data_IF_519985333639
#
_entry.id   IF_519985333639
#
_cell.length_a   1.000
_cell.length_b   1.000
_cell.length_c   1.000
_cell.angle_alpha   90.00
_cell.angle_beta   90.00
_cell.angle_gamma   90.00
#
_symmetry.space_group_name_H-M   'P 1'
#
loop_
_entity.id
_entity.type
_entity.pdbx_description
1 polymer ?
#
# COMPACT_ATOMS: atom_id res chain seq x y z
N UNK A 1 18.61 -3.23 11.89
CA UNK A 1 17.57 -3.49 10.97
C UNK A 1 17.12 -2.56 10.62
N UNK A 2 15.97 -1.60 11.22
CA UNK A 2 15.37 -0.33 11.32
C UNK A 2 16.34 0.77 10.35
N UNK A 3 17.23 1.33 10.72
CA UNK A 3 18.33 1.92 10.04
C UNK A 3 18.38 1.61 8.70
N UNK A 4 18.67 0.27 8.71
CA UNK A 4 19.13 -0.51 6.80
C UNK A 4 17.85 -0.05 6.28
N UNK A 5 16.47 -0.63 6.74
CA UNK A 5 15.46 0.06 5.98
C UNK A 5 15.50 1.47 5.34
N UNK A 6 15.35 2.18 6.55
CA UNK A 6 15.59 4.18 6.15
C UNK A 6 16.35 4.14 5.19
N UNK A 7 17.85 3.74 5.17
CA UNK A 7 19.07 3.69 4.76
C UNK A 7 18.42 3.63 2.77
N UNK A 8 17.95 2.14 2.75
CA UNK A 8 17.25 1.42 1.37
C UNK A 8 16.36 2.45 0.92
N UNK A 9 15.57 2.38 1.55
CA UNK A 9 14.36 3.55 1.42
C UNK A 9 14.46 4.94 0.76
N UNK A 10 15.39 5.99 1.65
CA UNK A 10 15.95 6.96 1.47
C UNK A 10 17.28 7.37 0.09
N UNK A 11 17.86 5.97 -0.42
CA UNK A 11 18.18 5.69 -1.69
C UNK A 11 17.29 5.25 -2.79
N UNK A 12 16.10 5.61 -2.95
CA UNK A 12 15.31 4.71 -4.06
C UNK A 12 15.15 3.47 -3.65
N UNK A 13 15.16 3.00 -2.67
CA UNK A 13 15.00 1.46 -2.66
C UNK A 13 13.63 1.35 -2.98
N UNK A 14 13.34 -0.01 -2.75
CA UNK A 14 12.44 -1.16 -3.31
C UNK A 14 12.17 -2.19 -2.14
N UNK A 15 11.31 -2.43 -0.84
CA UNK A 15 11.19 -3.37 0.01
C UNK A 15 10.25 -4.03 -0.31
N UNK A 16 10.08 -5.49 0.36
CA UNK A 16 8.86 -6.31 0.53
C UNK A 16 8.68 -6.57 1.67
N UNK A 17 7.27 -6.49 2.29
CA UNK A 17 6.87 -6.75 3.53
C UNK A 17 5.89 -7.54 3.60
N UNK A 18 5.41 -7.91 4.91
CA UNK A 18 4.38 -8.95 5.19
C UNK A 18 3.12 -7.29 6.04
N UNK A 19 1.75 -8.31 5.14
CA UNK A 19 0.46 -7.42 5.55
C UNK A 19 -0.15 -8.89 6.05
N UNK A 20 -1.01 -8.06 7.11
CA UNK A 20 -2.80 -8.65 7.32
C UNK A 20 -3.27 -9.58 5.85
N UNK A 21 -3.09 -9.03 5.28
CA UNK A 21 -3.60 -9.86 3.45
C UNK A 21 -3.20 -10.32 2.68
N UNK A 22 -1.69 -9.85 1.70
CA UNK A 22 -0.64 -10.45 1.14
C UNK A 22 0.33 -9.96 1.17
N UNK A 23 1.60 -9.90 1.22
CA UNK A 23 3.08 -9.57 0.75
C UNK A 23 2.97 -8.26 -0.17
N UNK A 24 3.52 -7.17 0.48
CA UNK A 24 3.66 -5.65 -0.35
C UNK A 24 4.78 -5.68 -0.94
N UNK A 25 4.85 -5.08 -1.65
CA UNK A 25 6.08 -4.13 -2.15
C UNK A 25 6.01 -3.03 -1.81
N UNK A 26 6.97 -1.78 -1.50
CA UNK A 26 6.68 -0.57 -1.05
C UNK A 26 7.85 0.45 -1.54
N UNK A 27 7.64 1.42 -1.41
CA UNK A 27 8.84 2.58 -1.45
C UNK A 27 8.19 3.54 -0.72
N UNK A 28 9.08 4.70 -0.71
CA UNK A 28 9.42 5.95 -0.22
C UNK A 28 7.83 6.93 -1.32
N UNK A 29 6.69 7.38 -0.76
CA UNK A 29 6.30 8.42 -1.85
C UNK A 29 6.60 9.29 -2.62
N UNK A 30 7.72 9.89 -1.91
CA UNK A 30 8.43 10.87 -2.66
C UNK A 30 9.85 10.63 -3.52
N UNK A 31 9.53 9.44 -3.89
CA UNK A 31 10.61 8.97 -4.64
C UNK A 31 10.20 8.23 -6.29
N UNK A 32 10.11 9.24 -7.23
CA UNK A 32 9.64 9.10 -8.58
C UNK A 32 10.41 7.91 -9.26
N UNK A 33 11.57 7.74 -8.71
CA UNK A 33 12.40 6.71 -9.27
C UNK A 33 12.40 5.11 -8.52
N UNK A 34 12.25 5.33 -7.47
CA UNK A 34 11.72 3.62 -6.74
C UNK A 34 10.15 3.38 -7.06
N UNK A 35 9.00 4.49 -7.46
CA UNK A 35 7.94 4.20 -8.20
C UNK A 35 8.34 3.19 -9.50
N UNK A 36 8.56 3.70 -10.39
CA UNK A 36 9.25 3.41 -11.39
C UNK A 36 9.58 1.82 -11.42
N UNK A 37 10.65 1.91 -10.58
CA UNK A 37 11.33 0.57 -9.94
C UNK A 37 10.20 -0.58 -9.93
N UNK A 38 9.43 0.15 -9.23
CA UNK A 38 8.35 -1.21 -8.90
C UNK A 38 7.44 -1.25 -10.17
N UNK A 39 7.28 -0.52 -10.76
CA UNK A 39 6.39 -0.88 -11.86
C UNK A 39 7.04 -1.70 -13.22
N UNK A 40 8.50 -1.23 -13.02
CA UNK A 40 9.33 -2.17 -13.68
C UNK A 40 9.33 -3.98 -13.11
N UNK A 41 9.71 -3.88 -11.55
CA UNK A 41 9.68 -5.21 -11.46
C UNK A 41 8.92 -6.19 -11.26
N UNK A 42 7.32 -5.39 -11.31
CA UNK A 42 6.12 -6.09 -11.83
C UNK A 42 5.61 -6.20 -13.19
N UNK A 43 6.46 -5.89 -14.16
CA UNK A 43 5.93 -5.77 -15.45
C UNK A 43 4.72 -5.12 -15.47
N UNK A 44 4.39 -3.71 -14.96
CA UNK A 44 2.88 -3.77 -14.87
C UNK A 44 3.08 -2.34 -15.76
N UNK A 45 1.94 -2.33 -16.18
CA UNK A 45 1.40 -1.27 -16.77
C UNK A 45 1.39 0.18 -16.23
N UNK A 46 1.65 0.98 -16.77
CA UNK A 46 1.65 2.58 -15.96
C UNK A 46 -0.08 2.60 -15.66
N UNK A 47 -0.52 2.36 -16.21
CA UNK A 47 -1.84 2.60 -15.80
C UNK A 47 -2.63 2.11 -14.32
N UNK A 48 -2.14 1.31 -13.47
CA UNK A 48 -2.29 0.62 -12.66
C UNK A 48 -1.82 1.40 -11.46
N UNK A 49 -2.77 2.26 -10.75
CA UNK A 49 -2.03 3.11 -9.53
C UNK A 49 -1.71 2.38 -8.37
N UNK A 50 0.11 2.58 -7.63
CA UNK A 50 -0.15 2.20 -6.31
C UNK A 50 -0.88 2.86 -5.50
N UNK A 51 -0.99 2.49 -4.45
CA UNK A 51 -2.06 2.82 -3.36
C UNK A 51 -0.76 3.28 -1.84
N UNK A 52 -1.57 4.01 -1.14
CA UNK A 52 -0.49 4.58 -0.10
C UNK A 52 -1.27 3.72 1.10
N UNK A 53 -0.43 3.39 2.28
CA UNK A 53 -0.25 2.49 3.50
C UNK A 53 0.39 3.15 4.39
N UNK A 54 -0.29 3.31 5.85
CA UNK A 54 0.38 3.59 6.84
C UNK A 54 0.37 2.99 8.03
N UNK A 55 0.89 3.24 8.96
CA UNK A 55 0.54 2.86 10.54
C UNK A 55 -0.85 3.64 10.87
N UNK A 56 -0.77 4.88 10.57
CA UNK A 56 -1.97 5.78 11.21
C UNK A 56 -2.43 6.55 10.25
N UNK A 57 -3.77 7.07 10.03
CA UNK A 57 -4.77 7.72 9.66
C UNK A 57 -4.64 8.98 9.24
N UNK A 58 -3.87 9.56 10.26
CA UNK A 58 -3.41 11.25 9.94
C UNK A 58 -2.10 11.80 8.99
N UNK A 59 -1.43 10.03 8.99
CA UNK A 59 -0.52 10.36 7.86
C UNK A 59 -0.09 10.65 6.72
N UNK A 60 -1.93 9.80 6.46
CA UNK A 60 -2.25 9.98 4.70
C UNK A 60 -3.28 11.58 4.83
N UNK A 61 -2.92 11.77 5.82
CA UNK A 61 -3.47 13.34 5.29
C UNK A 61 -3.13 14.29 4.47
N UNK A 62 -2.35 14.58 4.39
CA UNK A 62 -1.78 15.58 3.05
C UNK A 62 -1.28 14.79 1.99
N UNK A 63 -2.00 13.65 1.77
CA UNK A 63 -2.04 12.98 0.28
C UNK A 63 -3.69 12.87 0.27
N UNK A 64 -5.03 12.60 0.72
CA UNK A 64 -5.90 13.22 0.23
C UNK A 64 -6.80 14.33 0.63
N UNK A 65 -7.68 14.55 0.02
CA UNK A 65 -8.09 16.00 0.11
C UNK A 65 -9.07 16.50 1.16
N UNK A 66 -9.04 16.76 1.64
CA UNK A 66 -9.61 17.88 2.74
C UNK A 66 -10.87 19.00 2.62
N UNK A 67 -12.20 18.15 3.17
CA UNK A 67 -12.45 17.35 3.96
C UNK A 67 -13.16 15.80 3.84
N UNK A 68 -12.08 15.01 3.83
CA UNK A 68 -12.80 13.32 3.72
C UNK A 68 -14.26 13.41 3.49
N UNK A 69 -14.91 13.14 2.65
CA UNK A 69 -15.99 11.76 2.83
C UNK A 69 -16.94 11.88 3.77
N UNK A 70 -17.64 11.91 3.74
CA UNK A 70 -18.25 11.05 5.32
C UNK A 70 -18.60 9.85 5.27
N UNK A 71 -18.93 9.61 4.21
CA UNK A 71 -19.26 7.99 3.95
C UNK A 71 -17.42 7.40 4.55
N UNK A 72 -16.32 7.90 3.50
CA UNK A 72 -15.26 7.47 3.80
C UNK A 72 -14.85 7.50 5.18
N UNK A 73 -15.17 8.80 5.87
CA UNK A 73 -14.59 8.94 7.34
C UNK A 73 -15.33 7.48 8.29
N UNK A 74 -16.64 7.48 7.93
CA UNK A 74 -17.60 6.13 8.82
C UNK A 74 -16.77 4.99 8.04
N UNK A 75 -16.32 4.57 7.09
CA UNK A 75 -15.74 3.08 6.99
C UNK A 75 -13.88 3.08 7.19
N UNK A 76 -13.56 4.39 7.41
CA UNK A 76 -12.00 4.57 8.06
C UNK A 76 -12.72 3.76 9.68
N UNK A 77 -13.71 4.36 10.51
CA UNK A 77 -13.30 4.24 11.70
C UNK A 77 -13.72 2.86 11.91
N UNK A 78 -14.43 2.30 10.98
CA UNK A 78 -15.31 0.78 11.22
C UNK A 78 -14.16 -0.28 10.19
N UNK A 79 -13.25 -0.35 9.96
CA UNK A 79 -12.58 -0.77 8.91
C UNK A 79 -10.88 -0.63 8.73
N UNK A 80 -10.69 0.56 9.53
CA UNK A 80 -8.98 0.74 9.86
C UNK A 80 -8.32 1.06 11.32
N UNK A 81 -7.76 -0.10 11.60
CA UNK A 81 -6.98 -1.00 10.66
C UNK A 81 -7.53 -2.34 9.70
N UNK A 82 -7.13 -2.92 9.25
CA UNK A 82 -7.99 -4.07 8.48
C UNK A 82 -7.42 -4.08 7.24
N UNK A 83 -8.34 -5.02 6.44
CA UNK A 83 -8.36 -5.54 5.03
C UNK A 83 -9.35 -4.90 3.81
N UNK A 84 -9.38 -3.13 4.35
CA UNK A 84 -9.58 -2.11 3.43
C UNK A 84 -8.94 -1.62 2.71
N UNK A 85 -9.39 -1.08 1.23
CA UNK A 85 -8.37 -0.12 0.54
C UNK A 85 -9.75 0.93 0.30
N UNK A 86 -9.68 2.05 0.48
CA UNK A 86 -10.99 3.59 -0.09
C UNK A 86 -9.56 4.27 -0.93
N UNK A 87 -10.50 4.20 -2.12
CA UNK A 87 -10.15 5.15 -3.16
C UNK A 87 -10.58 6.63 -2.81
N UNK A 88 -10.18 7.52 -2.55
CA UNK A 88 -10.86 8.74 -2.33
C UNK A 88 -10.20 9.95 -3.27
N UNK A 89 -10.42 11.34 -3.31
CA UNK A 89 -10.06 12.00 -3.95
C UNK A 89 -8.32 12.71 -3.48
N UNK A 90 -7.38 12.44 -4.06
CA UNK A 90 -5.90 13.13 -4.08
C UNK A 90 -6.12 14.74 -3.53
N UNK A 91 -5.10 14.70 -2.47
CA UNK A 91 -4.73 16.30 -2.53
C UNK A 91 -3.52 16.62 -3.41
N UNK A 92 -3.43 17.81 -3.55
CA UNK A 92 -2.18 18.39 -4.70
C UNK A 92 -0.80 17.94 -3.98
N UNK A 93 -0.51 17.57 -3.45
CA UNK A 93 0.88 16.84 -2.75
C UNK A 93 1.14 15.24 -2.82
N UNK A 94 -0.21 14.78 -3.65
CA UNK A 94 -0.52 13.44 -4.05
C UNK A 94 0.38 13.21 -5.11
N UNK A 95 1.89 13.10 -5.27
CA UNK A 95 2.27 12.72 -6.78
C UNK A 95 1.14 12.03 -7.96
N UNK A 96 1.07 12.47 -8.81
CA UNK A 96 0.87 12.04 -10.26
C UNK A 96 1.24 10.49 -10.80
N UNK A 97 2.68 10.42 -10.22
CA UNK A 97 3.17 8.97 -10.62
C UNK A 97 2.96 7.78 -9.87
N UNK A 98 2.06 8.04 -8.76
CA UNK A 98 1.34 7.20 -7.40
C UNK A 98 0.42 6.98 -8.35
N UNK A 99 -0.74 8.04 -8.61
CA UNK A 99 -1.93 7.61 -9.13
C UNK A 99 -2.62 6.61 -10.56
N UNK A 100 -1.27 7.08 -11.43
CA UNK A 100 -1.14 7.29 -12.79
C UNK A 100 -2.02 8.07 -13.31
N UNK A 101 -1.95 9.66 -12.82
CA UNK A 101 -2.49 10.90 -13.17
C UNK A 101 -4.54 10.17 -12.83
N UNK A 102 -4.22 9.49 -12.11
CA UNK A 102 -5.64 9.59 -11.79
C UNK A 102 -6.46 10.91 -10.59
N UNK A 103 -7.56 11.50 -10.79
CA UNK A 103 -8.10 12.32 -9.75
C UNK A 103 -8.23 11.70 -7.91
N UNK A 104 -7.53 10.29 -8.10
CA UNK A 104 -8.19 9.31 -6.48
C UNK A 104 -6.37 8.79 -6.35
N UNK A 105 -6.79 8.43 -5.34
CA UNK A 105 -5.36 7.91 -4.03
C UNK A 105 -6.17 6.61 -3.50
N UNK A 106 -5.93 5.59 -3.63
CA UNK A 106 -5.89 4.21 -2.52
C UNK A 106 -5.65 4.96 -1.29
N UNK A 107 -6.00 4.49 -0.28
CA UNK A 107 -5.54 4.58 1.27
C UNK A 107 -6.08 3.36 1.70
N UNK A 108 -5.00 2.77 2.80
CA UNK A 108 -5.11 1.66 3.56
C UNK A 108 -4.21 2.10 4.95
N UNK A 109 -4.53 1.28 6.12
CA UNK A 109 -3.97 1.02 7.18
C UNK A 109 -3.73 -0.04 7.55
N UNK A 110 -2.85 -1.10 7.12
CA UNK A 110 -2.90 -3.10 7.52
C UNK A 110 -2.78 -2.92 8.91
N UNK A 111 -3.35 -4.52 9.27
CA UNK A 111 -3.95 -4.74 10.43
C UNK A 111 -2.48 -5.56 10.90
N UNK A 112 -0.95 -4.69 11.03
CA UNK A 112 -0.22 -5.92 10.75
C UNK A 112 0.85 -4.83 11.32
N UNK A 113 1.59 -5.53 12.66
CA UNK A 113 2.49 -4.93 13.78
C UNK A 113 3.91 -4.95 13.21
N UNK A 114 4.32 -6.04 11.74
CA UNK A 114 5.68 -5.63 11.54
C UNK A 114 5.65 -4.51 10.32
N UNK A 115 4.43 -4.28 9.95
CA UNK A 115 4.51 -3.10 8.47
C UNK A 115 4.05 -2.34 9.63
N UNK A 116 3.54 -1.74 10.34
CA UNK A 116 3.32 -0.57 11.18
C UNK A 116 4.47 -0.02 11.51
N UNK A 117 5.92 -1.21 12.30
CA UNK A 117 7.17 -0.96 12.88
C UNK A 117 7.81 0.01 11.74
N UNK A 118 7.83 -1.06 10.63
CA UNK A 118 8.60 -0.36 9.13
C UNK A 118 8.21 1.48 9.10
N UNK A 119 6.40 1.28 9.71
CA UNK A 119 6.05 3.03 8.86
C UNK A 119 6.62 4.02 10.17
N UNK A 120 6.60 3.65 11.25
CA UNK A 120 7.16 4.36 12.64
C UNK A 120 9.04 4.48 12.19
N UNK A 121 9.40 3.63 11.79
CA UNK A 121 10.78 3.63 11.02
C UNK A 121 11.00 5.10 10.43
N UNK A 122 10.61 5.07 9.54
CA UNK A 122 10.77 6.05 8.08
C UNK A 122 9.58 7.26 8.38
N UNK A 123 10.39 8.75 7.50
CA UNK A 123 10.31 9.85 7.38
C UNK A 123 8.57 9.60 6.85
N UNK A 124 7.84 10.49 7.53
CA UNK A 124 6.60 10.44 6.67
C UNK A 124 5.77 9.51 7.43
N UNK A 125 5.89 8.21 7.21
CA UNK A 125 5.44 7.25 7.93
C UNK A 125 4.46 6.36 6.76
N UNK A 126 4.26 6.93 5.66
CA UNK A 126 3.76 6.55 4.38
C UNK A 126 5.06 5.62 3.72
N UNK A 127 4.19 4.99 2.97
CA UNK A 127 4.49 4.05 1.86
C UNK A 127 3.55 4.08 0.49
N UNK A 128 4.35 4.15 -0.83
CA UNK A 128 3.28 3.51 -2.52
C UNK A 128 3.43 2.49 -2.12
N UNK A 129 2.98 1.60 -2.36
CA UNK A 129 2.70 0.16 -2.53
C UNK A 129 2.06 -0.47 -3.09
N UNK A 130 2.18 -1.97 -3.69
CA UNK A 130 1.48 -2.70 -3.89
C UNK A 130 1.74 -4.49 -3.88
N UNK A 131 0.96 -5.08 -4.12
CA UNK A 131 1.08 -6.61 -3.87
C UNK A 131 2.43 -7.20 -4.45
N UNK A 132 3.10 -8.02 -3.45
CA UNK A 132 4.09 -8.89 -3.89
C UNK A 132 4.20 -10.15 -5.03
N UNK A 133 4.18 -9.70 -6.45
CA UNK A 133 3.97 -10.77 -7.28
C UNK A 133 4.38 -10.09 -8.26
N UNK A 134 4.51 -10.34 -9.59
CA UNK A 134 4.86 -10.29 -11.09
C UNK A 134 2.70 -9.66 -11.68
N UNK A 135 2.88 -8.90 -12.49
CA UNK A 135 1.43 -8.40 -12.58
C UNK A 135 0.67 -9.61 -13.23
N UNK A 136 -0.29 -10.13 -12.92
CA UNK A 136 -1.41 -11.02 -13.44
C UNK A 136 -1.09 -12.29 -12.59
N UNK A 137 -0.12 -12.69 -11.70
CA UNK A 137 0.20 -13.88 -10.85
C UNK A 137 0.00 -13.29 -9.36
N UNK A 138 -0.50 -14.27 -8.52
CA UNK A 138 -1.04 -14.54 -7.22
C UNK A 138 0.28 -13.80 -6.67
N UNK A 139 -0.31 -13.24 -5.43
CA UNK A 139 0.41 -12.26 -4.66
C UNK A 139 1.41 -13.36 -3.25
N UNK A 140 2.54 -13.42 -3.40
CA UNK A 140 3.06 -13.86 -1.94
C UNK A 140 2.31 -13.82 -0.80
N UNK A 141 2.49 -14.82 0.17
CA UNK A 141 1.29 -15.45 1.41
C UNK A 141 2.46 -15.40 2.51
N UNK A 142 4.04 -15.94 2.18
CA UNK A 142 4.94 -16.69 2.93
C UNK A 142 6.04 -15.62 2.45
N UNK A 143 6.88 -15.58 3.32
CA UNK A 143 8.19 -14.96 3.30
C UNK A 143 9.34 -15.78 1.95
N UNK A 144 8.98 -17.12 1.58
CA UNK A 144 9.98 -17.94 1.32
C UNK A 144 9.00 -17.74 -0.41
N UNK A 145 8.16 -17.48 -0.52
CA UNK A 145 7.22 -17.09 -1.62
C UNK A 145 7.85 -15.88 -2.18
N UNK A 146 7.47 -14.91 -1.14
CA UNK A 146 8.15 -12.95 -1.30
C UNK A 146 9.86 -13.16 -2.45
N UNK A 147 10.63 -13.92 -1.61
CA UNK A 147 11.75 -13.87 -1.79
C UNK A 147 11.85 -15.12 -3.06
N UNK A 148 11.05 -16.25 -3.42
CA UNK A 148 11.26 -16.75 -4.71
C UNK A 148 10.49 -16.10 -5.68
N UNK A 149 9.77 -15.30 -5.42
CA UNK A 149 8.98 -14.15 -6.67
C UNK A 149 9.48 -13.04 -6.98
N UNK A 150 10.28 -12.33 -5.83
CA UNK A 150 10.44 -10.69 -5.94
C UNK A 150 11.78 -10.60 -5.20
N UNK A 151 12.58 -11.55 -4.66
CA UNK A 151 13.68 -11.37 -3.95
C UNK A 151 14.51 -10.91 -4.28
N UNK A 152 14.86 -11.20 -5.95
CA UNK A 152 16.04 -10.86 -6.63
C UNK A 152 16.23 -9.12 -7.63
N UNK A 153 14.86 -9.07 -7.35
CA UNK A 153 14.18 -7.64 -7.79
C UNK A 153 13.91 -6.25 -6.90
N UNK A 154 14.20 -6.84 -5.72
CA UNK A 154 14.26 -5.83 -4.48
C UNK A 154 15.28 -5.41 -4.08
N UNK A 155 15.34 -4.42 -2.95
CA UNK A 155 16.69 -4.18 -2.14
C UNK A 155 16.59 -4.84 -0.93
N UNK A 156 15.88 -5.35 -0.42
CA UNK A 156 15.52 -5.82 0.57
C UNK A 156 13.93 -6.66 0.59
N UNK A 157 13.82 -7.82 1.35
CA UNK A 157 12.94 -8.50 2.22
C UNK A 157 12.51 -8.74 3.37
N UNK A 158 12.00 -8.18 3.81
CA UNK A 158 11.73 -8.26 5.07
C UNK A 158 11.21 -9.10 6.09
N UNK A 159 11.80 -9.81 7.26
CA UNK A 159 11.03 -11.08 7.63
C UNK A 159 9.84 -10.73 8.24
N UNK A 160 8.88 -11.56 8.21
CA UNK A 160 7.78 -11.59 8.97
C UNK A 160 7.61 -11.36 10.35
N UNK A 161 8.58 -12.17 11.17
CA UNK A 161 8.24 -11.43 12.31
C UNK A 161 7.61 -12.46 12.99
N UNK A 162 6.98 -13.63 12.60
CA UNK A 162 5.98 -14.55 12.73
C UNK A 162 4.74 -13.34 12.30
N UNK A 163 4.36 -12.81 11.77
CA UNK A 163 3.24 -12.47 10.91
C UNK A 163 3.42 -12.77 10.16
N UNK A 164 1.91 -13.30 9.65
CA UNK A 164 0.92 -14.05 8.26
C UNK A 164 0.24 -13.26 7.51
N UNK A 165 0.56 -13.23 6.42
CA UNK A 165 -0.48 -12.70 5.74
C UNK A 165 -1.60 -14.40 5.20
N UNK A 166 -3.31 -13.30 5.25
CA UNK A 166 -4.36 -14.34 5.36
C UNK A 166 -4.68 -15.00 4.15
N UNK A 167 -4.29 -14.25 2.62
CA UNK A 167 -4.17 -14.73 1.79
C UNK A 167 -5.67 -14.48 0.30
N UNK A 168 -6.44 -13.80 1.22
CA UNK A 168 -7.39 -12.90 0.91
C UNK A 168 -6.90 -11.25 0.42
N UNK A 169 -7.37 -10.57 -0.55
CA UNK A 169 -6.75 -9.57 -1.08
C UNK A 169 -7.57 -8.34 0.07
N UNK A 170 -7.55 -6.78 -0.03
CA UNK A 170 -8.15 -6.16 0.70
C UNK A 170 -9.56 -6.16 -0.37
N UNK A 171 -10.45 -5.77 0.06
CA UNK A 171 -11.84 -5.30 -0.31
C UNK A 171 -11.13 -3.74 -1.11
N UNK A 172 -11.32 -3.46 -2.33
CA UNK A 172 -11.52 -2.11 -2.52
C UNK A 172 -12.85 -1.13 -3.18
N UNK A 173 -13.20 -0.05 -2.33
CA UNK A 173 -14.17 0.82 -2.25
C UNK A 173 -13.38 1.90 -2.90
N UNK A 174 -14.61 2.85 -3.29
CA UNK A 174 -14.50 4.50 -3.36
C UNK A 174 -15.75 4.73 -3.04
N UNK A 175 -16.02 5.29 -3.84
CA UNK A 175 -17.31 6.60 -3.62
C UNK A 175 -17.96 7.32 -5.16
N UNK A 176 -18.75 7.48 -5.71
CA UNK A 176 -19.82 8.26 -6.54
C UNK A 176 -21.05 8.44 -6.28
N UNK A 177 -21.04 10.12 -6.12
CA UNK A 177 -22.67 10.39 -5.80
C UNK A 177 -22.76 10.68 -4.38
N UNK A 178 -21.80 10.06 -3.28
CA UNK A 178 -22.14 9.37 -2.00
C UNK A 178 -22.41 8.33 -1.34
N UNK A 179 -22.59 7.48 -3.03
CA UNK A 179 -22.49 5.93 -2.54
C UNK A 179 -21.04 5.40 -2.72
N UNK A 180 -21.14 4.21 -2.10
CA UNK A 180 -20.37 3.01 -1.95
C UNK A 180 -20.64 2.54 -3.16
N UNK A 181 -19.06 2.46 -3.83
CA UNK A 181 -18.68 1.53 -5.58
C UNK A 181 -17.44 0.72 -4.88
N UNK A 182 -18.04 -0.28 -4.98
CA UNK A 182 -16.98 -1.86 -4.58
C UNK A 182 -16.26 -1.93 -6.14
N UNK A 183 -14.90 -1.67 -6.32
CA UNK A 183 -13.66 -2.09 -7.42
C UNK A 183 -13.85 -3.16 -7.62
N UNK A 184 -13.34 -4.13 -6.17
CA UNK A 184 -12.89 -5.43 -5.88
C UNK A 184 -13.46 -6.17 -4.34
N UNK A 185 -14.41 -6.65 -4.52
CA UNK A 185 -14.64 -7.99 -3.53
C UNK A 185 -13.49 -8.52 -3.22
N UNK A 186 -12.98 -8.09 -1.84
CA UNK A 186 -11.89 -8.92 -1.21
C UNK A 186 -12.39 -8.97 0.34
N UNK A 187 -11.97 -9.16 0.89
CA UNK A 187 -11.67 -10.22 2.60
C UNK A 187 -12.96 -9.27 3.91
N UNK A 188 -13.52 -7.93 3.51
CA UNK A 188 -14.24 -7.33 3.88
C UNK A 188 -15.51 -6.95 2.99
N UNK A 189 -16.36 -7.54 3.73
CA UNK A 189 -18.09 -6.87 3.55
C UNK A 189 -18.61 -5.71 3.66
N UNK A 190 -18.75 -4.62 3.02
CA UNK A 190 -19.17 -3.34 3.11
C UNK A 190 -20.67 -3.62 3.47
N UNK A 191 -21.41 -3.19 4.30
CA UNK A 191 -22.87 -3.07 4.61
C UNK A 191 -22.95 -1.75 5.13
#
# INVERSE_FOLDING_TARGET
MIEKINEILKNDGVIAFVTDTVWGLGCLPTSEKAVKKIYDIKHREAKKPLILMSDEVYNLFDYVKQPIEKEAQRLIKKHFPGALTLVVEKSENTPDYITSNMPTVGIRIPDNETFAKICRSIDGHVLATTSANLSGDPAALTYEEAVSYIGDKVDLVISSYGCEAQGRASTVAGFKDGEVIIYRQGEIEII
#
